data_IF_499346686569
#
_entry.id   IF_499346686569
#
_cell.length_a   1.000
_cell.length_b   1.000
_cell.length_c   1.000
_cell.angle_alpha   90.00
_cell.angle_beta   90.00
_cell.angle_gamma   90.00
#
_symmetry.space_group_name_H-M   'P 1'
#
loop_
_entity.id
_entity.type
_entity.pdbx_description
1 polymer ?
#
# COMPACT_ATOMS: atom_id res chain seq x y z
N UNK A 1 -32.97 5.80 -11.95
CA UNK A 1 -32.23 6.59 -10.57
C UNK A 1 -30.90 6.41 -11.38
N UNK A 2 -30.19 7.94 -11.78
CA UNK A 2 -28.38 7.57 -12.04
C UNK A 2 -27.55 7.69 -10.82
N UNK A 3 -26.98 6.76 -10.37
CA UNK A 3 -26.19 6.80 -9.11
C UNK A 3 -25.13 7.90 -9.51
N UNK A 4 -25.01 8.53 -8.98
CA UNK A 4 -23.63 9.83 -8.99
C UNK A 4 -22.76 9.17 -9.09
N UNK A 5 -21.39 9.33 -9.49
CA UNK A 5 -20.09 8.52 -9.31
C UNK A 5 -19.79 9.34 -7.87
N UNK A 6 -18.84 8.31 -6.74
CA UNK A 6 -18.51 8.62 -5.48
C UNK A 6 -17.40 9.54 -5.85
N UNK A 7 -16.50 9.69 -6.67
CA UNK A 7 -15.40 10.68 -7.14
C UNK A 7 -15.03 11.16 -8.46
N UNK A 8 -14.71 11.70 -9.24
CA UNK A 8 -14.00 12.12 -10.85
C UNK A 8 -12.68 12.82 -10.27
N UNK A 9 -11.94 11.73 -11.18
CA UNK A 9 -10.58 12.21 -10.77
C UNK A 9 -10.06 12.40 -12.09
N UNK A 10 -9.27 13.03 -12.44
CA UNK A 10 -7.91 13.93 -13.83
C UNK A 10 -6.86 13.35 -13.44
N UNK A 11 -5.94 13.41 -14.91
CA UNK A 11 -4.79 13.60 -14.05
C UNK A 11 -4.03 14.79 -15.05
N UNK A 12 -3.12 15.37 -14.56
CA UNK A 12 -2.40 16.51 -15.16
C UNK A 12 -1.00 15.73 -15.82
N UNK A 13 -0.59 16.71 -16.45
CA UNK A 13 0.42 16.18 -17.91
C UNK A 13 1.68 15.45 -17.01
N UNK A 14 1.99 15.41 -15.70
CA UNK A 14 2.84 14.19 -14.80
C UNK A 14 2.41 13.36 -14.76
N UNK A 15 1.06 13.51 -14.83
CA UNK A 15 0.28 11.91 -14.63
C UNK A 15 -0.46 11.85 -12.62
N UNK A 16 0.19 13.01 -12.28
CA UNK A 16 -0.66 13.62 -11.10
C UNK A 16 -1.88 13.47 -10.74
N UNK A 17 -2.83 12.66 -10.02
CA UNK A 17 -4.01 12.32 -9.96
C UNK A 17 -5.01 13.59 -9.27
N UNK A 18 -5.57 14.32 -10.30
CA UNK A 18 -6.73 15.14 -8.91
C UNK A 18 -7.79 14.54 -8.80
N UNK A 19 -8.04 15.05 -7.31
CA UNK A 19 -9.57 13.93 -6.83
C UNK A 19 -10.55 14.94 -6.50
N UNK A 20 -12.23 14.73 -6.90
CA UNK A 20 -12.98 16.13 -6.39
C UNK A 20 -14.29 14.58 -5.90
N UNK A 21 -14.94 15.12 -5.19
CA UNK A 21 -15.80 14.37 -4.61
C UNK A 21 -16.41 15.52 -3.72
N UNK A 22 -18.05 15.04 -3.40
CA UNK A 22 -18.98 16.07 -2.68
C UNK A 22 -18.71 15.50 -1.19
N UNK A 23 -18.23 15.09 -0.66
CA UNK A 23 -18.03 14.35 0.76
C UNK A 23 -16.22 13.38 0.65
N UNK A 24 -16.31 13.60 2.03
CA UNK A 24 -14.75 12.95 2.81
C UNK A 24 -14.38 11.36 2.48
N UNK A 25 -16.25 10.48 2.26
CA UNK A 25 -15.94 9.22 2.01
C UNK A 25 -15.72 9.04 0.70
N UNK A 26 -16.07 9.61 -0.47
CA UNK A 26 -16.17 9.41 -1.72
C UNK A 26 -14.58 10.39 -2.13
N UNK A 27 -13.77 11.33 -1.12
CA UNK A 27 -12.57 11.45 -1.66
C UNK A 27 -11.39 10.84 -1.44
N UNK A 28 -11.70 9.99 -0.08
CA UNK A 28 -11.30 8.78 0.43
C UNK A 28 -11.38 7.71 -0.59
N UNK A 29 -12.58 7.27 -1.47
CA UNK A 29 -13.01 6.28 -1.95
C UNK A 29 -11.64 6.77 -3.60
N UNK A 30 -12.23 7.72 -4.12
CA UNK A 30 -11.14 8.15 -4.95
C UNK A 30 -9.56 7.91 -4.86
N UNK A 31 -8.94 8.28 -3.39
CA UNK A 31 -7.92 8.16 -3.53
C UNK A 31 -7.53 6.98 -3.76
N UNK A 32 -8.17 5.77 -2.90
CA UNK A 32 -7.73 4.36 -2.90
C UNK A 32 -7.69 3.84 -4.63
N UNK A 33 -8.51 4.20 -5.40
CA UNK A 33 -9.01 3.85 -6.69
C UNK A 33 -7.68 4.51 -7.85
N UNK A 34 -7.20 5.88 -7.41
CA UNK A 34 -6.16 6.08 -7.68
C UNK A 34 -4.84 5.78 -7.53
N UNK A 35 -4.73 5.32 -6.30
CA UNK A 35 -3.52 4.34 -5.66
C UNK A 35 -3.61 3.00 -6.35
N UNK A 36 -4.54 2.11 -5.89
CA UNK A 36 -4.57 1.25 -6.80
C UNK A 36 -4.25 0.86 -8.58
N UNK A 37 -4.34 1.89 -9.14
CA UNK A 37 -4.11 2.05 -10.82
C UNK A 37 -2.65 2.47 -10.71
N UNK A 38 -2.11 3.16 -9.83
CA UNK A 38 -0.33 3.64 -10.02
C UNK A 38 0.04 2.68 -9.08
N UNK A 39 0.64 2.27 -8.35
CA UNK A 39 1.04 1.66 -7.53
C UNK A 39 0.09 0.34 -6.82
N UNK A 40 -0.83 -0.43 -7.48
CA UNK A 40 -1.17 -1.74 -7.11
C UNK A 40 -0.64 -2.73 -6.28
N UNK A 41 0.68 -3.03 -7.12
CA UNK A 41 1.27 -4.02 -7.52
C UNK A 41 2.09 -3.94 -5.85
N UNK A 42 2.66 -2.73 -5.75
CA UNK A 42 3.94 -1.83 -4.72
C UNK A 42 2.82 -2.21 -3.70
N UNK A 43 1.88 -1.54 -3.46
CA UNK A 43 0.66 -1.87 -2.10
C UNK A 43 0.43 -3.17 -1.79
N UNK A 44 -0.25 -4.32 -3.10
CA UNK A 44 -0.18 -5.29 -2.76
C UNK A 44 1.07 -5.96 -2.17
N UNK A 45 2.34 -5.96 -2.72
CA UNK A 45 3.64 -6.20 -2.22
C UNK A 45 3.78 -5.98 -0.54
N UNK A 46 3.48 -4.72 -0.21
CA UNK A 46 3.80 -4.43 1.36
C UNK A 46 2.73 -4.56 2.03
N UNK A 47 1.18 -4.61 1.64
CA UNK A 47 0.48 -5.77 2.14
C UNK A 47 1.13 -7.06 2.73
N UNK A 48 1.67 -7.49 1.24
CA UNK A 48 2.06 -9.57 1.62
C UNK A 48 2.84 -9.24 2.75
N UNK A 49 3.66 -8.65 2.59
CA UNK A 49 4.89 -8.29 3.38
C UNK A 49 4.86 -7.98 4.90
N UNK A 50 4.23 -7.38 5.25
CA UNK A 50 3.43 -5.98 6.41
C UNK A 50 2.45 -7.33 7.43
N UNK A 51 2.13 -8.15 6.86
CA UNK A 51 0.90 -9.05 7.17
C UNK A 51 1.62 -10.82 7.50
N UNK A 52 2.98 -10.99 7.08
CA UNK A 52 3.76 -12.06 7.01
C UNK A 52 4.72 -11.49 7.60
N UNK A 53 4.71 -10.58 8.50
CA UNK A 53 6.23 -9.99 9.40
C UNK A 53 7.26 -10.91 9.20
N UNK A 54 7.71 -9.54 8.49
CA UNK A 54 9.32 -9.68 7.96
C UNK A 54 10.22 -9.70 9.47
N UNK A 55 9.70 -10.25 10.45
CA UNK A 55 10.47 -10.26 11.42
C UNK A 55 10.42 -11.52 12.46
N UNK A 56 9.86 -12.72 11.84
CA UNK A 56 10.38 -13.94 12.48
C UNK A 56 11.64 -14.98 12.98
N UNK A 57 12.43 -14.07 11.24
CA UNK A 57 14.02 -15.26 10.97
C UNK A 57 15.42 -13.92 11.00
N UNK A 58 14.74 -12.87 11.53
CA UNK A 58 15.92 -11.62 11.19
C UNK A 58 16.73 -11.85 12.45
N UNK A 59 16.34 -12.12 13.88
CA UNK A 59 16.53 -11.62 15.20
C UNK A 59 17.65 -12.91 15.97
N UNK A 60 18.35 -13.90 15.00
CA UNK A 60 19.12 -14.82 15.51
C UNK A 60 19.64 -15.36 14.98
N UNK A 61 20.99 -14.97 14.42
CA UNK A 61 21.96 -15.27 13.47
C UNK A 61 23.33 -14.57 13.93
N UNK A 62 23.48 -14.06 15.68
CA UNK A 62 24.68 -13.88 16.19
C UNK A 62 25.69 -14.83 16.20
N UNK A 63 27.08 -14.11 15.92
CA UNK A 63 27.83 -15.17 16.01
C UNK A 63 28.99 -16.08 17.37
N UNK A 64 27.57 -16.28 18.22
CA UNK A 64 28.20 -17.27 19.43
C UNK A 64 27.99 -18.34 19.76
N UNK A 65 28.33 -19.11 18.95
CA UNK A 65 27.80 -20.65 19.55
C UNK A 65 29.10 -21.63 19.00
N UNK A 66 30.16 -21.51 19.04
CA UNK A 66 31.00 -22.49 19.16
C UNK A 66 32.37 -22.85 20.38
N UNK A 67 31.42 -22.85 21.46
CA UNK A 67 32.10 -23.64 22.70
C UNK A 67 31.04 -24.49 23.04
N UNK A 68 31.65 -25.74 22.92
CA UNK A 68 30.63 -27.35 23.07
C UNK A 68 31.48 -28.13 22.34
N UNK A 69 33.01 -28.00 21.92
CA UNK A 69 33.25 -29.08 21.19
C UNK A 69 34.79 -29.29 21.42
N UNK A 70 35.47 -28.99 22.99
CA UNK A 70 36.53 -29.49 23.10
C UNK A 70 35.96 -30.06 24.84
#
# INVERSE_FOLDING_TARGET
MKTRPRARSTRDQHGIPQIVADDIEGLYWGMGYCHAMDRGLQMLIMRILGHRGGSRKAQRRGPHSLRGLL
#
